data_IF_582272645606
#
_entry.id   IF_582272645606
#
_cell.length_a   1.000
_cell.length_b   1.000
_cell.length_c   1.000
_cell.angle_alpha   90.00
_cell.angle_beta   90.00
_cell.angle_gamma   90.00
#
_symmetry.space_group_name_H-M   'P 1'
#
loop_
_entity.id
_entity.type
_entity.pdbx_description
1 polymer ?
#
# COMPACT_ATOMS: atom_id res chain seq x y z
N UNK A 1 -22.03 3.54 13.50
CA UNK A 1 -20.85 3.53 13.40
C UNK A 1 -20.11 4.40 13.25
N UNK A 2 -19.71 4.90 14.20
CA UNK A 2 -18.76 5.88 14.15
C UNK A 2 -17.42 5.80 13.32
N UNK A 3 -17.37 7.17 12.33
CA UNK A 3 -16.68 6.99 11.30
C UNK A 3 -15.57 6.55 11.23
N UNK A 4 -14.65 6.75 12.45
CA UNK A 4 -13.41 5.94 12.48
C UNK A 4 -13.27 4.58 12.61
N UNK A 5 -14.44 3.67 13.00
CA UNK A 5 -14.79 2.41 12.59
C UNK A 5 -14.53 2.15 10.86
N UNK A 6 -15.84 2.87 10.56
CA UNK A 6 -15.77 2.82 9.32
C UNK A 6 -14.55 2.78 8.37
N UNK A 7 -13.75 3.89 8.64
CA UNK A 7 -12.19 3.75 7.88
C UNK A 7 -11.51 3.09 7.62
N UNK A 8 -11.12 2.27 9.38
CA UNK A 8 -10.67 1.16 9.43
C UNK A 8 -11.37 -0.19 8.39
N UNK A 9 -12.26 -0.30 8.89
CA UNK A 9 -13.22 -1.69 8.29
C UNK A 9 -12.81 -0.99 6.63
N UNK A 10 -12.56 -0.27 5.54
CA UNK A 10 -12.83 0.10 4.35
C UNK A 10 -10.82 -0.36 4.02
N UNK A 11 -10.37 0.25 5.04
CA UNK A 11 -8.70 0.06 4.60
C UNK A 11 -8.47 -1.75 4.62
N UNK A 12 -8.92 -2.34 5.78
CA UNK A 12 -9.25 -3.71 5.92
C UNK A 12 -9.49 -4.92 4.73
N UNK A 13 -10.71 -4.14 4.32
CA UNK A 13 -11.41 -4.74 3.43
C UNK A 13 -10.72 -4.53 1.97
N UNK A 14 -10.37 -3.06 1.30
CA UNK A 14 -9.44 -2.98 0.29
C UNK A 14 -8.25 -3.77 0.18
N UNK A 15 -7.05 -4.28 1.52
CA UNK A 15 -6.42 -4.88 1.84
C UNK A 15 -6.33 -6.61 1.41
N UNK A 16 -7.52 -6.85 2.01
CA UNK A 16 -8.06 -7.85 1.77
C UNK A 16 -8.41 -8.64 0.35
N UNK A 17 -9.10 -7.47 -0.27
CA UNK A 17 -9.35 -7.41 -1.57
C UNK A 17 -8.25 -7.08 -2.91
N UNK A 18 -7.40 -6.92 -2.39
CA UNK A 18 -5.79 -6.50 -3.09
C UNK A 18 -5.34 -8.84 -2.80
N UNK A 19 -5.19 -9.01 -1.84
CA UNK A 19 -4.69 -10.37 -1.44
C UNK A 19 -5.69 -11.06 -2.26
N UNK A 20 -7.07 -11.14 -2.43
CA UNK A 20 -7.62 -11.73 -3.06
C UNK A 20 -7.39 -11.80 -4.67
N UNK A 21 -7.37 -10.13 -5.19
CA UNK A 21 -6.33 -10.45 -6.57
C UNK A 21 -5.32 -11.25 -6.94
N UNK A 22 -4.47 -11.20 -5.90
CA UNK A 22 -3.46 -11.82 -5.91
C UNK A 22 -3.81 -13.39 -6.35
N UNK A 23 -4.86 -13.94 -6.13
CA UNK A 23 -5.31 -15.30 -5.45
C UNK A 23 -5.75 -15.61 -7.63
N UNK A 24 -6.41 -14.16 -8.00
CA UNK A 24 -7.18 -14.17 -9.11
C UNK A 24 -6.11 -13.62 -10.36
N UNK A 25 -5.10 -13.29 -9.99
CA UNK A 25 -3.79 -12.77 -11.34
C UNK A 25 -4.29 -11.51 -11.97
N UNK A 26 -5.18 -11.40 -11.42
CA UNK A 26 -6.10 -9.49 -12.43
C UNK A 26 -5.63 -8.55 -11.82
N UNK A 27 -4.92 -8.04 -13.10
CA UNK A 27 -3.95 -6.64 -12.31
C UNK A 27 -4.83 -5.62 -12.36
N UNK A 28 -6.00 -4.91 -13.63
CA UNK A 28 -6.80 -3.80 -13.26
C UNK A 28 -7.20 -4.07 -11.73
N UNK A 29 -7.81 -4.95 -11.60
CA UNK A 29 -7.99 -5.12 -10.32
C UNK A 29 -7.39 -4.66 -9.33
N UNK A 30 -6.60 -5.04 -9.02
CA UNK A 30 -5.31 -4.82 -8.09
C UNK A 30 -5.11 -3.51 -7.96
N UNK A 31 -4.73 -2.80 -9.12
CA UNK A 31 -4.26 -1.50 -9.77
C UNK A 31 -5.66 -0.26 -9.18
N UNK A 32 -6.56 -0.82 -9.29
CA UNK A 32 -8.04 0.25 -8.81
C UNK A 32 -7.84 -0.41 -7.42
N UNK A 33 -7.33 -1.14 -6.84
CA UNK A 33 -7.34 -1.13 -5.04
C UNK A 33 -6.22 -0.66 -4.71
N UNK A 34 -4.98 -0.57 -5.12
CA UNK A 34 -4.03 0.74 -5.17
C UNK A 34 -4.27 1.67 -4.95
N UNK A 35 -5.42 2.22 -5.98
CA UNK A 35 -5.80 3.82 -6.27
C UNK A 35 -6.90 3.93 -5.09
N UNK A 36 -7.41 3.26 -4.88
CA UNK A 36 -8.53 3.06 -3.65
C UNK A 36 -7.87 3.46 -2.16
N UNK A 37 -7.17 2.62 -2.15
CA UNK A 37 -5.67 2.37 -1.13
C UNK A 37 -5.27 4.03 -1.00
N UNK A 38 -4.75 4.19 -2.03
CA UNK A 38 -4.18 5.80 -1.82
C UNK A 38 -5.12 6.97 -1.34
N UNK A 39 -6.26 6.89 -2.18
CA UNK A 39 -7.31 7.84 -2.04
C UNK A 39 -8.22 7.72 -0.11
N UNK A 40 -8.47 6.18 0.04
CA UNK A 40 -8.97 6.52 1.36
C UNK A 40 -7.76 6.80 2.18
N UNK A 41 -6.01 7.10 2.28
CA UNK A 41 -5.26 7.05 3.36
C UNK A 41 -5.46 8.51 3.25
N UNK A 42 -5.54 9.07 2.01
CA UNK A 42 -5.25 10.50 1.08
C UNK A 42 -6.18 11.51 1.67
N UNK A 43 -7.67 10.85 2.09
CA UNK A 43 -9.32 11.32 2.40
C UNK A 43 -9.43 11.53 4.26
N UNK A 44 -8.80 12.71 4.79
CA UNK A 44 -9.06 13.08 6.55
C UNK A 44 -10.72 12.57 6.41
N UNK A 45 -10.97 11.96 7.74
CA UNK A 45 -12.87 11.83 8.57
C UNK A 45 -13.09 13.80 8.62
N UNK A 46 -14.05 13.48 9.28
CA UNK A 46 -15.21 14.59 9.66
C UNK A 46 -13.77 15.49 11.22
N UNK A 47 -12.88 14.76 11.70
CA UNK A 47 -12.01 15.08 12.37
C UNK A 47 -10.78 15.36 12.01
N UNK A 48 -10.43 15.24 10.75
CA UNK A 48 -9.04 15.51 10.14
C UNK A 48 -8.04 14.62 10.47
N UNK A 49 -8.35 13.71 10.80
CA UNK A 49 -7.76 12.37 10.85
C UNK A 49 -7.76 11.58 9.70
N UNK A 50 -6.14 11.02 9.27
CA UNK A 50 -5.73 10.19 8.57
C UNK A 50 -5.71 9.05 8.85
N UNK A 51 -6.59 7.78 8.10
CA UNK A 51 -6.12 6.45 8.54
C UNK A 51 -5.55 5.55 7.33
N UNK A 52 -4.31 4.72 8.41
CA UNK A 52 -3.28 3.99 7.79
C UNK A 52 -3.58 2.56 8.33
N UNK A 53 -3.26 1.66 7.59
CA UNK A 53 -3.02 0.01 8.03
C UNK A 53 -2.26 0.27 9.03
N UNK A 54 -2.61 -1.33 10.00
CA UNK A 54 -2.02 -0.89 11.24
C UNK A 54 -1.34 -2.74 11.43
N UNK A 55 -1.05 -3.15 11.82
CA UNK A 55 -0.36 -4.55 12.76
C UNK A 55 -0.72 -5.74 11.70
N UNK A 56 -2.39 -5.70 11.92
CA UNK A 56 -3.03 -6.50 12.02
C UNK A 56 -3.41 -7.04 10.14
N UNK A 57 -3.33 -5.48 9.58
CA UNK A 57 -4.00 -5.41 8.25
C UNK A 57 -2.40 -5.28 7.36
N UNK A 58 -1.21 -5.03 7.78
CA UNK A 58 0.38 -5.45 7.67
C UNK A 58 0.58 -7.04 7.26
N UNK A 59 0.59 -7.94 8.45
CA UNK A 59 0.13 -8.84 8.60
C UNK A 59 -0.42 -9.68 7.73
N UNK A 60 -1.71 -9.41 7.45
CA UNK A 60 -2.33 -9.70 6.46
C UNK A 60 -1.89 -9.57 4.97
N UNK A 61 -1.46 -8.35 4.61
CA UNK A 61 -0.99 -8.33 3.11
C UNK A 61 0.31 -8.95 3.13
N UNK A 62 1.42 -8.89 3.48
CA UNK A 62 2.60 -9.69 3.95
C UNK A 62 2.55 -10.94 3.99
N UNK A 63 1.62 -11.99 4.61
CA UNK A 63 1.20 -13.49 4.47
C UNK A 63 0.73 -13.32 3.10
N UNK A 64 0.00 -12.75 2.48
CA UNK A 64 -1.21 -12.85 1.08
C UNK A 64 -0.66 -12.29 0.05
N UNK A 65 0.27 -12.20 -0.28
CA UNK A 65 0.86 -11.25 -1.04
C UNK A 65 2.56 -11.80 -1.72
N UNK A 66 2.82 -12.23 -2.59
CA UNK A 66 4.66 -12.68 -2.96
C UNK A 66 5.33 -11.45 -3.24
N UNK A 67 6.23 -11.93 -2.27
CA UNK A 67 7.76 -10.52 -2.08
C UNK A 67 7.87 -9.35 -3.10
N UNK A 68 8.25 -8.72 -2.71
CA UNK A 68 7.76 -7.35 -3.58
C UNK A 68 6.75 -6.61 -4.62
N UNK A 69 5.82 -7.58 -3.27
CA UNK A 69 4.62 -7.52 -4.45
C UNK A 69 4.09 -5.39 -4.27
N UNK A 70 3.31 -4.90 -5.06
CA UNK A 70 3.15 -3.76 -5.25
C UNK A 70 2.19 -3.21 -3.79
N UNK A 71 1.38 -4.09 -3.59
CA UNK A 71 0.97 -4.09 -2.09
C UNK A 71 2.29 -3.74 -1.09
N UNK A 72 2.73 -4.46 -0.56
CA UNK A 72 4.04 -4.63 0.20
C UNK A 72 5.09 -3.41 0.16
N UNK A 73 4.97 -2.63 -0.82
CA UNK A 73 5.63 -1.36 -0.96
C UNK A 73 5.00 -0.25 -1.16
N UNK A 74 3.79 -0.19 -1.09
CA UNK A 74 2.75 1.07 -0.99
C UNK A 74 2.55 0.60 1.05
N UNK A 75 2.28 0.03 1.82
CA UNK A 75 2.28 -0.21 3.27
C UNK A 75 3.66 0.11 3.65
N UNK A 76 5.10 -0.21 3.31
CA UNK A 76 6.04 0.57 3.83
C UNK A 76 6.70 1.93 3.58
N UNK A 77 6.33 2.47 1.88
CA UNK A 77 5.87 3.64 2.05
C UNK A 77 4.95 4.93 2.83
N UNK A 78 4.06 4.01 3.03
CA UNK A 78 3.11 4.90 4.17
C UNK A 78 3.61 4.58 5.17
N UNK A 79 4.02 3.98 5.68
CA UNK A 79 4.83 3.81 7.57
C UNK A 79 5.89 4.46 7.19
N UNK A 80 6.86 4.80 6.51
CA UNK A 80 8.27 5.32 5.99
C UNK A 80 7.42 7.06 6.17
N UNK A 81 6.59 7.69 5.85
CA UNK A 81 6.15 9.01 5.31
C UNK A 81 5.14 9.01 6.60
N UNK A 82 4.29 8.56 7.11
CA UNK A 82 3.40 8.79 8.12
C UNK A 82 3.70 8.52 9.43
N UNK A 83 4.16 7.29 9.45
CA UNK A 83 3.82 6.31 10.38
C UNK A 83 4.43 6.73 11.82
N UNK A 84 4.15 6.56 13.10
CA UNK A 84 4.78 6.60 13.94
C UNK A 84 5.01 5.87 15.06
N UNK A 85 6.00 6.11 15.93
CA UNK A 85 6.66 4.74 16.56
C UNK A 85 5.41 3.77 17.72
N UNK A 86 4.05 4.10 17.77
CA UNK A 86 2.93 3.44 18.68
C UNK A 86 2.75 2.49 17.85
N UNK A 87 2.59 3.13 16.36
CA UNK A 87 1.78 2.08 15.31
C UNK A 87 2.89 0.39 15.24
N UNK A 88 4.04 0.43 15.65
CA UNK A 88 4.88 -0.56 15.47
C UNK A 88 4.62 -1.18 16.78
N UNK A 89 4.08 -0.93 17.87
CA UNK A 89 3.91 -1.66 19.16
C UNK A 89 2.82 -2.51 18.73
N UNK A 90 3.68 -3.67 19.39
CA UNK A 90 3.18 -5.14 18.83
C UNK A 90 2.73 -5.95 17.65
N UNK A 91 4.02 -4.78 16.45
CA UNK A 91 4.09 -5.32 15.32
C UNK A 91 5.01 -6.70 15.29
N UNK A 92 5.01 -7.34 14.91
CA UNK A 92 5.80 -8.97 14.61
C UNK A 92 5.98 -9.35 12.98
N UNK A 93 5.53 -8.40 12.78
CA UNK A 93 5.76 -8.86 11.42
C UNK A 93 7.55 -8.16 10.46
N UNK A 94 8.37 -9.30 10.11
CA UNK A 94 9.69 -9.44 10.78
C UNK A 94 10.05 -8.80 9.03
N UNK A 95 9.48 -9.69 8.01
CA UNK A 95 9.80 -9.45 6.60
C UNK A 95 9.26 -7.63 5.98
N UNK A 96 8.21 -6.70 6.89
CA UNK A 96 7.98 -5.58 6.81
C UNK A 96 8.97 -4.87 7.37
N UNK A 97 9.24 -5.28 8.63
CA UNK A 97 10.17 -4.26 9.57
C UNK A 97 11.60 -4.18 8.55
N UNK A 98 11.96 -5.42 8.41
CA UNK A 98 13.15 -5.16 7.23
C UNK A 98 13.05 -4.70 6.28
N UNK A 99 12.00 -4.30 5.79
CA UNK A 99 12.00 -3.59 4.02
C UNK A 99 11.35 -2.01 4.78
N UNK A 100 10.97 -1.85 5.79
CA UNK A 100 10.64 -0.68 6.03
C UNK A 100 12.58 -0.09 6.95
N UNK A 101 12.99 -0.80 7.31
CA UNK A 101 14.50 -0.93 7.75
C UNK A 101 15.30 -0.16 6.47
N UNK A 102 15.23 -1.19 5.49
CA UNK A 102 16.15 -1.04 4.69
C UNK A 102 15.53 0.45 3.96
N UNK A 103 14.16 0.76 3.61
CA UNK A 103 14.02 2.07 3.01
C UNK A 103 14.46 3.57 3.77
N UNK A 104 14.67 3.40 5.13
CA UNK A 104 15.05 3.55 6.27
C UNK A 104 16.69 4.20 6.11
N UNK A 105 16.93 3.17 5.56
CA UNK A 105 18.76 3.23 5.89
C UNK A 105 19.15 3.76 4.42
N UNK A 106 18.60 3.01 3.21
CA UNK A 106 18.78 4.31 2.09
C UNK A 106 18.59 5.27 2.33
N UNK A 107 17.82 6.19 2.50
CA UNK A 107 17.26 7.57 2.95
C UNK A 107 17.81 8.62 3.57
N UNK A 108 19.32 8.02 4.11
CA UNK A 108 19.92 8.66 5.69
C UNK A 108 20.64 10.01 4.84
N UNK A 109 20.87 9.69 3.31
CA UNK A 109 21.25 11.26 3.03
C UNK A 109 19.86 12.38 2.64
N UNK A 110 18.99 11.95 2.01
CA UNK A 110 18.00 13.18 1.07
C UNK A 110 16.29 13.10 1.96
N UNK A 111 16.55 13.28 3.05
CA UNK A 111 15.02 12.52 3.89
C UNK A 111 14.33 13.85 3.82
N UNK A 112 15.14 15.19 3.54
CA UNK A 112 14.42 16.12 3.45
C UNK A 112 13.97 16.30 2.05
N UNK A 113 14.41 15.79 1.49
CA UNK A 113 14.04 16.15 -0.68
C UNK A 113 13.18 15.13 -1.18
N UNK A 114 13.00 13.97 -0.51
CA UNK A 114 12.03 12.67 -0.64
C UNK A 114 10.53 13.06 -1.04
N UNK A 115 10.19 13.16 -2.17
CA UNK A 115 9.05 13.74 -2.01
C UNK A 115 8.14 12.21 -1.51
N UNK A 116 7.13 12.14 -1.11
CA UNK A 116 6.19 11.66 -0.70
C UNK A 116 4.95 10.76 -2.02
N UNK A 117 5.52 9.73 -1.92
CA UNK A 117 4.65 9.01 -3.31
C UNK A 117 3.88 8.31 -2.87
N UNK A 118 3.19 8.58 -1.44
CA UNK A 118 1.56 7.74 -1.06
C UNK A 118 0.70 9.26 -1.24
N UNK A 119 0.99 10.62 -1.83
CA UNK A 119 0.19 11.09 -2.09
C UNK A 119 -1.02 10.94 -3.58
N UNK A 120 -2.05 11.17 -3.15
CA UNK A 120 -2.88 10.46 -4.68
C UNK A 120 -2.87 11.54 -5.76
N UNK A 121 -2.27 12.43 -5.41
CA UNK A 121 -0.95 13.35 -6.89
C UNK A 121 -0.55 12.99 -7.10
N UNK A 122 0.69 11.83 -6.85
CA UNK A 122 1.99 11.51 -6.94
C UNK A 122 2.22 10.27 -7.12
N UNK A 123 1.17 9.50 -6.70
CA UNK A 123 1.01 7.97 -6.45
C UNK A 123 1.45 7.41 -7.80
N UNK A 124 0.72 7.95 -8.99
CA UNK A 124 0.41 7.41 -10.11
C UNK A 124 0.61 6.20 -10.20
N UNK A 125 1.65 6.07 -11.39
CA UNK A 125 1.83 4.42 -11.73
C UNK A 125 2.90 3.64 -10.91
N UNK A 126 3.77 4.20 -9.80
CA UNK A 126 4.57 3.76 -9.04
C UNK A 126 4.28 2.16 -8.04
N UNK A 127 2.97 2.08 -8.08
CA UNK A 127 2.49 0.37 -7.25
C UNK A 127 1.50 -0.28 -8.52
N UNK A 128 1.28 0.15 -9.30
CA UNK A 128 0.90 -0.50 -10.75
C UNK A 128 1.14 -1.47 -11.30
N UNK A 129 0.61 -2.75 -11.68
CA UNK A 129 1.51 -3.59 -12.71
C UNK A 129 0.88 -3.53 -14.14
N UNK A 130 1.85 -2.42 -14.84
CA UNK A 130 1.83 -2.34 -15.97
C UNK A 130 2.08 -3.70 -17.04
N UNK A 131 0.81 -4.36 -17.16
CA UNK A 131 1.02 -5.45 -17.92
C UNK A 131 1.57 -4.88 -19.46
N UNK A 132 2.80 -5.63 -20.05
CA UNK A 132 2.98 -5.46 -21.68
C UNK A 132 1.88 -5.94 -22.59
N UNK A 133 0.65 -5.01 -22.17
CA UNK A 133 -0.47 -5.30 -23.05
C UNK A 133 -0.14 -4.29 -24.43
N UNK A 134 0.67 -5.30 -25.46
CA UNK A 134 0.44 -5.56 -26.66
C UNK A 134 1.37 -6.05 -27.33
N UNK A 135 2.06 -7.36 -26.94
CA UNK A 135 2.94 -8.38 -27.65
C UNK A 135 2.22 -9.35 -28.18
N UNK A 136 1.00 -9.95 -27.20
CA UNK A 136 0.45 -11.77 -27.97
C UNK A 136 -1.04 -11.40 -28.88
N UNK A 137 -1.46 -10.15 -29.12
CA UNK A 137 -2.48 -10.36 -30.68
C UNK A 137 -1.91 -9.78 -31.85
N UNK A 138 -0.35 -9.58 -31.92
CA UNK A 138 0.24 -9.04 -33.43
C UNK A 138 -0.23 -10.06 -34.74
N UNK A 139 -0.23 -10.79 -34.04
CA UNK A 139 -0.27 -12.66 -35.19
C UNK A 139 -1.88 -12.81 -35.56
N UNK A 140 -2.47 -11.94 -36.28
CA UNK A 140 -3.36 -12.80 -37.44
C UNK A 140 -3.86 -11.66 -38.03
N UNK A 141 -3.35 -10.53 -39.26
CA UNK A 141 -4.19 -10.35 -40.00
C UNK A 141 -3.75 -9.86 -41.56
#
# INVERSE_FOLDING_TARGET
>A
MSDTEGNREEIDLLVEAFVRGEALQHHDFKDAIIDSLIHAVDTPDEQDTRWYPESATIDRAYRGTPESSPLQKLLVDMHFFHGRAEWLDGATNTDFFRDLAKELLQDRGDFVTRADRTRSQLAGCSYHSHGTENAYYSVVS
#
